data_IF_058540492930
#
_entry.id   IF_058540492930
#
_cell.length_a   1.000
_cell.length_b   1.000
_cell.length_c   1.000
_cell.angle_alpha   90.00
_cell.angle_beta   90.00
_cell.angle_gamma   90.00
#
_symmetry.space_group_name_H-M   'P 1'
#
loop_
_entity.id
_entity.type
_entity.pdbx_description
1 polymer ?
#
# COMPACT_ATOMS: atom_id res chain seq x y z
N UNK A 1 -0.16 -78.06 -98.32
CA UNK A 1 -0.41 -79.33 -98.09
C UNK A 1 -0.19 -78.89 -96.16
N UNK A 2 -1.06 -80.43 -95.73
CA UNK A 2 -1.52 -80.85 -94.53
C UNK A 2 -0.12 -80.89 -93.58
N UNK A 3 -0.61 -80.14 -91.90
CA UNK A 3 -1.18 -81.19 -91.17
C UNK A 3 -1.39 -80.86 -89.42
N UNK A 4 -2.55 -80.87 -88.81
CA UNK A 4 -2.49 -80.58 -87.44
C UNK A 4 -0.97 -81.49 -86.86
N UNK A 5 -1.01 -80.95 -85.38
CA UNK A 5 -0.79 -81.65 -84.28
C UNK A 5 -1.18 -80.48 -83.04
N UNK A 6 -2.34 -81.35 -82.48
CA UNK A 6 -2.99 -80.64 -81.27
C UNK A 6 -2.76 -81.26 -79.59
N UNK A 7 -2.17 -80.44 -78.56
CA UNK A 7 -2.47 -80.77 -77.47
C UNK A 7 -2.69 -79.69 -76.56
N UNK A 8 -3.73 -79.59 -75.32
CA UNK A 8 -4.33 -79.60 -74.04
C UNK A 8 -3.99 -78.11 -73.59
N UNK A 9 -5.12 -77.39 -73.12
CA UNK A 9 -5.41 -76.50 -72.07
C UNK A 9 -5.42 -76.59 -70.87
N UNK A 10 -4.98 -75.35 -70.39
CA UNK A 10 -5.59 -75.32 -68.69
C UNK A 10 -6.34 -73.73 -68.54
N UNK A 11 -7.51 -74.06 -68.48
CA UNK A 11 -8.39 -72.73 -67.57
C UNK A 11 -8.39 -72.27 -66.71
N UNK A 12 -7.80 -71.41 -66.16
CA UNK A 12 -7.77 -70.24 -65.43
C UNK A 12 -8.58 -68.91 -65.90
N UNK A 13 -9.71 -68.86 -64.99
CA UNK A 13 -10.86 -67.83 -65.04
C UNK A 13 -10.22 -66.84 -64.05
N UNK A 14 -9.59 -65.95 -64.42
CA UNK A 14 -9.40 -64.72 -63.67
C UNK A 14 -10.51 -64.06 -63.85
N UNK A 15 -11.24 -63.61 -62.29
CA UNK A 15 -12.19 -62.59 -61.75
C UNK A 15 -11.05 -61.50 -61.78
N UNK A 16 -11.71 -60.30 -62.04
CA UNK A 16 -10.75 -58.79 -61.34
C UNK A 16 -11.75 -58.75 -59.98
N UNK A 17 -11.00 -58.74 -58.76
CA UNK A 17 -10.73 -58.22 -57.64
C UNK A 17 -11.09 -56.98 -57.64
N UNK A 18 -12.11 -56.10 -57.34
CA UNK A 18 -12.81 -54.87 -57.59
C UNK A 18 -11.91 -54.30 -55.94
N UNK A 19 -10.86 -53.70 -55.27
CA UNK A 19 -10.36 -53.18 -54.70
C UNK A 19 -11.30 -52.23 -54.34
N UNK A 20 -12.29 -51.73 -53.29
CA UNK A 20 -13.28 -50.74 -52.61
C UNK A 20 -12.55 -50.28 -51.73
N UNK A 21 -12.03 -49.15 -52.35
CA UNK A 21 -11.45 -48.23 -51.14
C UNK A 21 -12.10 -47.59 -50.74
N UNK A 22 -12.68 -47.89 -49.10
CA UNK A 22 -13.27 -46.84 -48.16
C UNK A 22 -12.90 -45.60 -48.53
N UNK A 23 -13.02 -45.13 -48.76
CA UNK A 23 -12.89 -43.31 -49.04
C UNK A 23 -14.04 -42.65 -47.39
N UNK A 24 -12.93 -42.23 -46.69
CA UNK A 24 -14.09 -41.57 -45.41
C UNK A 24 -14.67 -40.00 -46.25
N UNK A 25 -15.89 -40.02 -46.06
CA UNK A 25 -16.57 -39.08 -46.52
C UNK A 25 -16.62 -37.82 -45.71
N UNK A 26 -15.87 -36.80 -45.97
CA UNK A 26 -16.07 -35.71 -45.12
C UNK A 26 -17.70 -34.61 -44.82
N UNK A 27 -18.43 -34.66 -44.02
CA UNK A 27 -19.54 -34.58 -43.74
C UNK A 27 -19.78 -32.70 -42.95
N UNK A 28 -20.23 -31.86 -43.87
CA UNK A 28 -19.76 -30.51 -43.41
C UNK A 28 -21.31 -30.52 -42.26
N UNK A 29 -21.18 -29.66 -41.32
CA UNK A 29 -22.38 -29.96 -40.35
C UNK A 29 -22.20 -28.00 -39.34
N UNK A 30 -23.37 -27.70 -39.86
CA UNK A 30 -23.48 -26.34 -39.38
C UNK A 30 -24.25 -26.76 -38.11
N UNK A 31 -24.15 -25.74 -37.08
CA UNK A 31 -24.67 -25.67 -35.45
C UNK A 31 -24.53 -24.10 -35.17
N UNK A 32 -25.56 -24.21 -34.51
CA UNK A 32 -25.84 -22.45 -33.86
C UNK A 32 -25.48 -22.37 -32.54
N UNK A 33 -24.76 -21.31 -32.18
CA UNK A 33 -23.97 -21.06 -31.12
C UNK A 33 -24.97 -21.54 -29.63
N UNK A 34 -24.11 -22.19 -28.83
CA UNK A 34 -25.29 -22.85 -27.63
C UNK A 34 -26.56 -23.42 -27.73
N UNK A 35 -26.37 -24.39 -28.78
CA UNK A 35 -26.99 -25.40 -29.62
C UNK A 35 -26.40 -26.54 -29.38
N UNK A 36 -27.15 -27.59 -28.76
CA UNK A 36 -26.85 -29.30 -28.87
C UNK A 36 -27.09 -30.42 -29.91
N UNK A 37 -26.27 -30.82 -30.48
CA UNK A 37 -26.69 -31.58 -31.53
C UNK A 37 -26.20 -32.65 -31.73
N UNK A 38 -27.74 -34.07 -31.87
CA UNK A 38 -26.87 -35.23 -31.53
C UNK A 38 -26.60 -35.91 -32.66
N UNK A 39 -25.66 -36.58 -32.97
CA UNK A 39 -24.96 -37.28 -33.90
C UNK A 39 -24.95 -38.79 -34.28
N UNK A 40 -25.43 -39.73 -35.06
CA UNK A 40 -25.70 -40.88 -34.63
C UNK A 40 -24.84 -41.80 -35.90
N UNK A 41 -23.37 -42.02 -35.40
CA UNK A 41 -22.89 -42.83 -36.61
C UNK A 41 -23.01 -43.97 -37.33
N UNK A 42 -23.80 -44.73 -36.90
CA UNK A 42 -24.42 -45.77 -37.51
C UNK A 42 -23.41 -47.15 -36.86
N UNK A 43 -22.49 -46.86 -36.40
CA UNK A 43 -21.74 -47.90 -35.99
C UNK A 43 -21.42 -47.91 -34.00
N UNK A 44 -20.35 -48.67 -33.92
CA UNK A 44 -20.19 -48.52 -32.15
C UNK A 44 -19.11 -47.63 -32.08
N UNK A 45 -19.01 -46.69 -31.67
CA UNK A 45 -18.15 -45.75 -31.04
C UNK A 45 -16.68 -45.91 -30.13
N UNK A 46 -15.75 -45.73 -31.29
CA UNK A 46 -14.61 -46.13 -30.36
C UNK A 46 -13.91 -45.01 -29.93
N UNK A 47 -13.01 -44.40 -30.56
CA UNK A 47 -12.26 -43.24 -29.95
C UNK A 47 -13.13 -41.61 -30.81
N UNK A 48 -13.36 -40.40 -30.25
CA UNK A 48 -13.57 -40.03 -30.94
C UNK A 48 -12.56 -38.18 -30.47
N UNK A 49 -12.02 -37.63 -31.59
CA UNK A 49 -11.55 -36.38 -31.64
C UNK A 49 -11.71 -35.30 -31.93
N UNK A 50 -11.48 -34.26 -30.98
CA UNK A 50 -12.07 -32.79 -31.61
C UNK A 50 -10.73 -32.05 -31.97
N UNK A 51 -10.55 -31.22 -33.09
CA UNK A 51 -9.73 -30.52 -33.35
C UNK A 51 -9.13 -29.29 -32.17
N UNK A 52 -10.44 -28.92 -32.06
CA UNK A 52 -10.45 -27.69 -31.51
C UNK A 52 -11.14 -27.46 -30.23
N UNK A 53 -11.06 -27.96 -28.91
CA UNK A 53 -12.03 -28.21 -27.68
C UNK A 53 -13.07 -26.43 -27.19
N UNK A 54 -12.37 -25.33 -27.75
CA UNK A 54 -12.45 -24.33 -27.49
C UNK A 54 -13.88 -24.07 -28.65
N UNK A 55 -14.23 -24.27 -29.35
CA UNK A 55 -15.43 -24.18 -30.65
C UNK A 55 -16.72 -25.05 -30.25
N UNK A 56 -16.39 -26.57 -29.50
CA UNK A 56 -17.57 -27.28 -29.82
C UNK A 56 -17.16 -28.25 -28.26
N UNK A 57 -17.45 -28.77 -27.71
CA UNK A 57 -17.82 -29.88 -26.83
C UNK A 57 -18.19 -31.12 -27.20
N UNK A 58 -18.04 -32.13 -26.61
CA UNK A 58 -19.08 -33.63 -27.17
C UNK A 58 -19.22 -34.70 -26.03
N UNK A 59 -20.29 -35.20 -25.91
CA UNK A 59 -20.19 -36.44 -25.07
C UNK A 59 -20.92 -37.73 -26.40
N UNK A 60 -20.32 -38.73 -25.39
CA UNK A 60 -20.68 -39.86 -25.92
C UNK A 60 -22.03 -40.81 -25.51
N UNK A 61 -22.71 -40.91 -25.30
CA UNK A 61 -24.22 -41.62 -25.14
C UNK A 61 -24.79 -42.54 -26.00
N UNK A 62 -25.63 -43.65 -24.76
CA UNK A 62 -26.43 -44.60 -25.51
C UNK A 62 -25.31 -45.93 -25.64
N UNK A 63 -24.17 -46.04 -24.39
CA UNK A 63 -23.49 -46.79 -25.18
C UNK A 63 -22.07 -46.81 -26.05
N UNK A 64 -22.36 -45.66 -26.63
CA UNK A 64 -20.78 -45.30 -27.15
C UNK A 64 -21.81 -45.17 -28.59
N UNK A 65 -22.86 -45.11 -29.27
CA UNK A 65 -23.70 -45.22 -30.31
C UNK A 65 -24.33 -43.87 -30.37
N UNK A 66 -23.84 -42.57 -29.89
CA UNK A 66 -24.71 -41.31 -30.24
C UNK A 66 -23.47 -40.69 -30.00
N UNK A 67 -23.27 -39.29 -30.12
CA UNK A 67 -22.43 -38.06 -29.88
C UNK A 67 -23.34 -36.66 -29.60
N UNK A 68 -23.25 -36.20 -28.69
CA UNK A 68 -24.03 -35.18 -28.54
C UNK A 68 -22.75 -34.45 -28.05
N UNK A 69 -23.16 -32.92 -29.68
CA UNK A 69 -22.45 -32.18 -29.78
C UNK A 69 -22.48 -31.31 -28.83
N UNK A 70 -22.14 -30.25 -28.24
CA UNK A 70 -22.63 -29.16 -27.90
C UNK A 70 -21.73 -27.97 -28.00
N UNK A 71 -22.10 -26.66 -28.81
CA UNK A 71 -21.43 -25.78 -29.26
C UNK A 71 -20.78 -24.88 -28.38
N UNK A 72 -20.00 -24.28 -28.06
CA UNK A 72 -19.06 -23.16 -27.31
C UNK A 72 -18.91 -22.18 -27.74
N UNK A 73 -18.21 -21.87 -28.60
CA UNK A 73 -18.10 -20.34 -29.58
C UNK A 73 -17.73 -20.04 -30.77
N UNK A 74 -18.26 -19.59 -31.66
CA UNK A 74 -17.96 -19.41 -33.19
C UNK A 74 -16.68 -19.81 -33.67
N UNK A 75 -16.50 -20.98 -35.23
CA UNK A 75 -15.80 -20.86 -35.79
C UNK A 75 -15.68 -22.47 -35.92
N UNK A 76 -14.63 -22.77 -36.82
CA UNK A 76 -14.98 -24.17 -37.18
C UNK A 76 -14.06 -25.18 -36.64
N UNK A 77 -14.33 -26.40 -36.72
CA UNK A 77 -13.36 -27.31 -36.00
C UNK A 77 -13.70 -28.82 -36.55
N UNK A 78 -13.08 -29.97 -36.46
CA UNK A 78 -13.02 -31.29 -36.79
C UNK A 78 -13.48 -32.03 -35.83
N UNK A 79 -14.51 -33.18 -36.25
CA UNK A 79 -14.60 -34.16 -35.06
C UNK A 79 -14.26 -35.30 -35.89
N UNK A 80 -13.11 -35.96 -35.49
CA UNK A 80 -12.74 -37.46 -36.42
C UNK A 80 -13.50 -38.23 -35.57
N UNK A 81 -14.19 -39.63 -36.54
CA UNK A 81 -14.63 -40.71 -34.80
C UNK A 81 -14.17 -41.85 -35.86
N UNK A 82 -13.43 -42.70 -34.74
CA UNK A 82 -13.09 -44.12 -35.08
C UNK A 82 -14.20 -44.89 -34.44
N UNK A 83 -13.90 -46.33 -34.88
CA UNK A 83 -14.51 -47.25 -34.22
C UNK A 83 -14.08 -47.81 -33.37
N UNK A 84 -14.45 -49.00 -33.00
CA UNK A 84 -13.72 -49.76 -31.67
C UNK A 84 -12.28 -50.92 -32.06
N UNK A 85 -12.39 -50.87 -33.89
CA UNK A 85 -10.97 -51.45 -34.35
C UNK A 85 -9.68 -50.54 -34.50
N UNK A 86 -10.30 -49.20 -33.91
CA UNK A 86 -9.13 -47.78 -34.63
C UNK A 86 -9.12 -47.97 -36.13
N UNK A 87 -10.13 -47.91 -36.82
CA UNK A 87 -10.65 -47.07 -38.49
C UNK A 87 -11.15 -45.80 -38.11
N UNK A 88 -10.37 -45.39 -38.78
CA UNK A 88 -11.36 -43.71 -39.33
C UNK A 88 -12.51 -44.09 -39.83
N UNK A 89 -13.56 -43.77 -39.45
CA UNK A 89 -15.16 -43.82 -39.81
C UNK A 89 -15.59 -43.04 -40.73
N UNK A 90 -15.64 -41.45 -40.04
CA UNK A 90 -15.90 -40.13 -39.96
C UNK A 90 -15.59 -39.37 -39.60
N UNK A 91 -15.30 -38.03 -40.39
CA UNK A 91 -14.97 -36.93 -40.02
C UNK A 91 -15.93 -36.12 -40.54
N UNK A 92 -16.19 -35.24 -38.93
CA UNK A 92 -17.29 -33.82 -39.58
C UNK A 92 -16.62 -32.79 -39.30
N UNK A 93 -16.86 -32.36 -40.68
CA UNK A 93 -16.25 -30.28 -40.63
C UNK A 93 -17.54 -29.70 -39.67
N UNK A 94 -17.35 -29.58 -38.05
CA UNK A 94 -18.37 -28.64 -37.79
C UNK A 94 -18.14 -27.23 -37.99
N UNK A 95 -19.35 -26.80 -38.30
CA UNK A 95 -18.88 -24.52 -38.70
C UNK A 95 -19.86 -24.22 -37.33
N UNK A 96 -19.61 -23.73 -36.52
CA UNK A 96 -20.82 -22.97 -35.69
C UNK A 96 -21.04 -21.78 -35.75
N UNK A 97 -21.66 -21.30 -36.23
CA UNK A 97 -22.20 -20.35 -36.80
C UNK A 97 -23.09 -19.74 -35.80
N UNK A 98 -23.39 -17.77 -35.53
CA UNK A 98 -24.29 -17.59 -34.83
C UNK A 98 -25.64 -16.89 -35.74
N UNK A 99 -26.38 -17.42 -35.69
CA UNK A 99 -27.85 -17.10 -36.63
C UNK A 99 -28.41 -15.02 -36.39
N UNK A 100 -27.82 -14.70 -37.29
CA UNK A 100 -27.81 -13.10 -37.67
C UNK A 100 -29.48 -12.46 -37.46
N UNK A 101 -30.28 -13.63 -38.07
CA UNK A 101 -31.87 -12.87 -38.68
C UNK A 101 -32.19 -13.56 -37.15
N UNK A 102 -32.02 -14.29 -36.52
CA UNK A 102 -32.35 -14.65 -34.67
C UNK A 102 -31.85 -13.44 -33.92
N UNK A 103 -30.48 -13.70 -34.31
CA UNK A 103 -30.88 -12.15 -33.25
C UNK A 103 -30.82 -11.14 -33.11
N UNK A 104 -30.89 -10.30 -34.94
CA UNK A 104 -31.69 -9.02 -35.21
C UNK A 104 -33.53 -9.47 -34.62
N UNK A 105 -33.97 -10.16 -34.95
CA UNK A 105 -35.34 -9.95 -34.41
C UNK A 105 -34.94 -9.93 -32.87
N UNK A 106 -34.32 -10.82 -32.00
CA UNK A 106 -34.09 -10.76 -31.26
C UNK A 106 -33.96 -8.96 -30.14
N UNK A 107 -32.53 -8.55 -31.12
CA UNK A 107 -32.39 -7.03 -30.94
C UNK A 107 -33.24 -6.04 -30.89
N UNK A 108 -34.66 -6.34 -32.14
CA UNK A 108 -35.87 -5.54 -32.45
C UNK A 108 -36.47 -5.57 -31.29
N UNK A 109 -37.17 -6.56 -30.94
CA UNK A 109 -37.84 -6.99 -29.41
C UNK A 109 -37.31 -6.35 -28.07
N UNK A 110 -36.15 -6.07 -27.99
CA UNK A 110 -35.40 -5.82 -26.93
C UNK A 110 -35.38 -3.85 -27.40
N UNK A 111 -35.36 -3.81 -28.10
CA UNK A 111 -35.24 -2.37 -28.83
C UNK A 111 -36.49 -1.36 -29.28
N UNK A 112 -37.48 -2.51 -29.07
CA UNK A 112 -38.69 -1.94 -29.82
C UNK A 112 -39.31 -0.31 -29.67
N UNK A 113 -39.23 -0.14 -27.95
CA UNK A 113 -39.12 1.33 -27.33
C UNK A 113 -38.35 2.40 -27.64
N UNK A 114 -37.32 2.33 -28.14
CA UNK A 114 -36.43 3.18 -28.71
C UNK A 114 -36.81 4.13 -30.00
N UNK A 115 -37.02 5.56 -29.37
CA UNK A 115 -37.12 5.93 -30.66
C UNK A 115 -35.97 6.77 -31.58
N UNK A 116 -36.07 6.16 -32.89
CA UNK A 116 -35.07 6.90 -33.65
C UNK A 116 -34.11 5.59 -33.87
N UNK A 117 -33.92 4.29 -33.36
CA UNK A 117 -33.24 3.46 -33.53
C UNK A 117 -33.52 2.17 -34.63
N UNK A 118 -33.02 2.36 -35.44
CA UNK A 118 -32.75 1.55 -37.10
C UNK A 118 -31.59 0.32 -36.76
N UNK A 119 -32.35 -0.74 -37.03
CA UNK A 119 -31.60 -2.54 -36.78
C UNK A 119 -31.33 -2.63 -37.92
N UNK A 120 -30.70 -2.94 -38.83
CA UNK A 120 -30.82 -3.45 -40.32
C UNK A 120 -29.75 -4.79 -39.98
N UNK A 121 -29.55 -5.27 -41.17
CA UNK A 121 -28.59 -6.38 -41.31
C UNK A 121 -27.95 -6.00 -42.87
N UNK A 122 -26.09 -6.13 -42.58
CA UNK A 122 -25.26 -5.43 -43.81
C UNK A 122 -24.34 -6.62 -43.44
N UNK A 123 -24.47 -7.59 -44.49
CA UNK A 123 -22.70 -8.25 -44.89
C UNK A 123 -22.86 -9.06 -43.91
N UNK A 124 -23.58 -9.69 -43.49
CA UNK A 124 -23.95 -10.88 -42.18
C UNK A 124 -23.37 -9.90 -40.54
N UNK A 125 -23.73 -8.98 -40.62
CA UNK A 125 -23.68 -8.14 -39.35
C UNK A 125 -24.52 -7.53 -39.21
N UNK A 126 -25.09 -7.16 -37.69
CA UNK A 126 -26.49 -6.01 -37.48
C UNK A 126 -25.92 -4.67 -37.29
N UNK A 127 -26.37 -3.91 -38.38
CA UNK A 127 -26.18 -2.57 -37.81
C UNK A 127 -27.14 -1.80 -37.45
N UNK A 128 -26.61 -0.94 -36.62
CA UNK A 128 -27.22 -0.44 -35.48
C UNK A 128 -27.46 1.49 -36.01
N UNK A 129 -28.08 1.69 -36.42
CA UNK A 129 -28.33 3.17 -37.55
C UNK A 129 -28.81 3.90 -36.93
N UNK A 130 -29.16 5.78 -36.63
CA UNK A 130 -30.39 6.59 -35.90
C UNK A 130 -30.00 7.40 -35.00
N UNK A 131 -30.77 8.50 -34.87
CA UNK A 131 -30.71 8.92 -33.36
C UNK A 131 -31.30 9.14 -32.04
N UNK A 132 -30.64 8.55 -31.07
CA UNK A 132 -30.84 8.87 -29.69
C UNK A 132 -31.17 9.94 -29.49
N UNK A 133 -32.57 9.84 -28.22
CA UNK A 133 -32.84 10.84 -27.63
C UNK A 133 -32.95 11.39 -26.29
N UNK A 134 -32.19 10.30 -25.73
CA UNK A 134 -32.68 9.49 -24.42
C UNK A 134 -31.24 8.76 -24.00
N UNK A 135 -30.24 9.36 -22.55
CA UNK A 135 -29.41 9.07 -22.64
C UNK A 135 -29.58 7.64 -21.89
N UNK A 136 -30.35 7.60 -21.54
CA UNK A 136 -30.31 6.17 -20.56
C UNK A 136 -30.66 4.51 -21.72
N UNK A 137 -31.46 4.89 -22.71
CA UNK A 137 -31.43 4.17 -24.06
C UNK A 137 -30.29 4.12 -24.45
N UNK A 138 -29.44 4.68 -24.81
CA UNK A 138 -28.06 4.92 -25.03
C UNK A 138 -27.09 4.33 -24.40
N UNK A 139 -27.00 4.38 -23.33
CA UNK A 139 -26.34 3.46 -21.81
C UNK A 139 -26.85 1.90 -22.18
N UNK A 140 -27.91 1.95 -22.57
CA UNK A 140 -28.63 0.15 -22.35
C UNK A 140 -28.04 -0.39 -23.75
N UNK A 141 -28.18 0.15 -24.88
CA UNK A 141 -27.44 -0.21 -26.16
C UNK A 141 -26.05 -0.38 -25.91
N UNK A 142 -25.55 0.31 -25.66
CA UNK A 142 -23.99 0.36 -25.56
C UNK A 142 -23.67 -1.15 -24.69
N UNK A 143 -24.42 -0.92 -23.61
CA UNK A 143 -24.70 -1.93 -22.69
C UNK A 143 -24.39 -3.51 -23.38
N UNK A 144 -25.62 -3.36 -23.75
CA UNK A 144 -25.47 -5.00 -24.30
C UNK A 144 -25.15 -5.14 -25.51
N UNK A 145 -24.67 -4.10 -26.53
CA UNK A 145 -23.52 -4.58 -27.36
C UNK A 145 -22.24 -4.76 -27.36
N UNK A 146 -22.06 -4.52 -26.05
CA UNK A 146 -20.53 -4.41 -25.25
C UNK A 146 -19.93 -5.99 -26.14
N UNK A 147 -18.68 -5.73 -26.90
CA UNK A 147 -18.14 -7.14 -26.95
C UNK A 147 -18.77 -8.03 -28.05
N UNK A 148 -19.68 -7.85 -28.70
CA UNK A 148 -20.43 -8.68 -29.64
C UNK A 148 -19.85 -8.33 -31.25
N UNK A 149 -18.54 -8.86 -31.66
CA UNK A 149 -18.02 -8.48 -32.87
C UNK A 149 -18.93 -8.86 -34.28
N UNK A 150 -20.34 -8.90 -34.17
CA UNK A 150 -20.58 -9.09 -35.16
C UNK A 150 -22.35 -8.13 -35.51
N UNK A 151 -21.83 -7.01 -34.76
CA UNK A 151 -22.77 -5.59 -34.02
C UNK A 151 -21.77 -4.38 -34.37
N UNK A 152 -22.30 -3.84 -35.65
CA UNK A 152 -21.55 -2.30 -35.85
C UNK A 152 -22.36 -1.45 -35.84
N UNK A 153 -22.08 -0.43 -34.36
CA UNK A 153 -22.24 0.59 -34.01
C UNK A 153 -22.25 1.69 -34.97
N UNK A 154 -23.59 2.37 -35.71
CA UNK A 154 -23.61 3.62 -35.56
C UNK A 154 -24.34 4.60 -35.57
N UNK A 155 -24.72 4.79 -34.48
CA UNK A 155 -25.36 5.09 -33.49
C UNK A 155 -25.10 7.01 -33.31
N UNK A 156 -25.70 8.07 -33.73
CA UNK A 156 -25.70 9.24 -33.57
C UNK A 156 -26.55 10.09 -32.18
N UNK A 157 -25.56 10.93 -31.00
CA UNK A 157 -26.89 11.48 -30.71
C UNK A 157 -27.10 12.79 -30.86
N UNK A 158 -28.46 13.56 -30.19
CA UNK A 158 -28.44 14.86 -30.43
C UNK A 158 -27.69 15.66 -29.53
N UNK A 159 -27.73 16.87 -29.52
CA UNK A 159 -26.84 18.26 -28.88
C UNK A 159 -27.62 17.94 -27.46
N UNK A 160 -29.07 17.15 -27.20
CA UNK A 160 -29.25 17.78 -25.73
C UNK A 160 -29.11 16.73 -24.89
N UNK A 161 -29.20 15.55 -25.72
CA UNK A 161 -28.80 13.89 -24.99
C UNK A 161 -27.19 14.24 -24.98
N UNK A 162 -26.21 14.50 -25.77
CA UNK A 162 -24.75 14.53 -25.33
C UNK A 162 -24.62 15.75 -24.67
N UNK A 163 -25.78 16.46 -24.06
CA UNK A 163 -25.15 17.44 -23.10
C UNK A 163 -25.12 17.03 -21.75
N UNK A 164 -26.80 16.42 -21.52
CA UNK A 164 -27.30 15.03 -20.48
C UNK A 164 -26.38 14.33 -19.76
N UNK A 165 -25.56 13.52 -21.23
CA UNK A 165 -24.62 12.35 -20.91
C UNK A 165 -23.05 12.86 -20.54
N UNK A 166 -22.89 14.08 -21.03
CA UNK A 166 -21.63 14.70 -20.69
C UNK A 166 -21.73 15.31 -19.15
N UNK A 167 -23.06 15.55 -18.48
CA UNK A 167 -23.16 16.03 -17.58
C UNK A 167 -23.35 14.72 -16.38
N UNK A 168 -24.01 13.88 -16.72
CA UNK A 168 -23.43 12.48 -15.93
C UNK A 168 -22.26 12.18 -16.01
N UNK A 169 -21.24 12.15 -16.89
CA UNK A 169 -20.25 11.58 -17.10
C UNK A 169 -19.16 12.44 -15.56
N UNK A 170 -19.70 13.70 -15.52
CA UNK A 170 -18.60 14.73 -15.19
C UNK A 170 -19.10 14.34 -13.79
N UNK A 171 -20.58 13.97 -13.51
CA UNK A 171 -20.81 13.62 -12.26
C UNK A 171 -19.91 12.40 -11.56
N UNK A 172 -20.50 11.17 -12.66
CA UNK A 172 -19.39 10.06 -11.92
C UNK A 172 -18.15 9.96 -11.93
N UNK A 173 -17.86 10.78 -12.91
CA UNK A 173 -16.22 11.43 -12.28
C UNK A 173 -15.98 11.51 -10.99
N UNK A 174 -16.61 13.03 -10.54
CA UNK A 174 -16.37 13.08 -9.10
C UNK A 174 -15.28 14.15 -8.90
N UNK A 175 -14.87 14.43 -9.89
CA UNK A 175 -13.64 15.46 -9.90
C UNK A 175 -13.59 16.88 -10.84
N UNK A 176 -14.34 17.81 -9.16
CA UNK A 176 -14.73 19.37 -9.87
C UNK A 176 -13.71 20.22 -11.16
N UNK A 177 -12.50 19.64 -11.19
CA UNK A 177 -11.71 20.52 -12.20
C UNK A 177 -11.90 19.86 -13.30
N UNK A 178 -12.54 18.57 -13.86
CA UNK A 178 -12.90 18.20 -14.95
C UNK A 178 -14.29 18.72 -15.53
N UNK A 179 -14.21 19.61 -16.49
CA UNK A 179 -15.43 19.62 -17.51
C UNK A 179 -15.69 19.39 -18.55
N UNK A 180 -16.77 19.31 -19.13
CA UNK A 180 -16.88 19.15 -20.44
C UNK A 180 -17.32 19.79 -21.23
N UNK A 181 -16.81 19.89 -22.88
CA UNK A 181 -17.46 20.66 -24.12
C UNK A 181 -17.98 19.78 -25.27
N UNK A 182 -19.07 20.36 -25.67
CA UNK A 182 -19.67 19.44 -26.39
C UNK A 182 -18.93 20.13 -28.08
N UNK A 183 -17.88 19.42 -28.97
CA UNK A 183 -17.46 19.40 -30.21
C UNK A 183 -17.70 18.52 -31.41
N UNK A 184 -18.74 18.93 -32.07
CA UNK A 184 -19.55 18.41 -33.44
C UNK A 184 -20.19 17.04 -32.81
N UNK A 185 -19.74 16.14 -32.96
CA UNK A 185 -20.04 14.56 -32.47
C UNK A 185 -19.85 14.33 -31.76
N UNK A 186 -18.57 14.89 -30.77
CA UNK A 186 -17.26 14.15 -29.84
C UNK A 186 -17.89 15.06 -28.09
N UNK A 187 -17.59 14.36 -27.17
CA UNK A 187 -17.26 15.28 -26.04
C UNK A 187 -16.26 15.16 -25.48
N UNK A 188 -15.55 16.58 -25.41
CA UNK A 188 -14.35 16.98 -25.11
C UNK A 188 -14.11 16.80 -23.58
N UNK A 189 -13.67 15.85 -23.12
CA UNK A 189 -12.96 16.52 -21.25
C UNK A 189 -11.59 17.45 -21.29
N UNK A 190 -12.00 18.57 -20.52
CA UNK A 190 -10.93 19.23 -20.45
C UNK A 190 -10.98 19.47 -18.52
N UNK A 191 -9.78 19.81 -18.36
CA UNK A 191 -9.30 19.77 -16.84
C UNK A 191 -7.58 19.54 -16.78
N UNK A 192 -7.61 19.97 -15.28
CA UNK A 192 -6.45 19.61 -14.57
C UNK A 192 -7.07 18.19 -13.58
N UNK A 193 -5.51 17.48 -13.78
CA UNK A 193 -6.08 15.86 -12.29
C UNK A 193 -4.46 16.12 -11.67
N UNK A 194 -4.78 15.67 -10.16
CA UNK A 194 -3.47 16.22 -9.65
C UNK A 194 -2.79 14.64 -9.63
N UNK A 195 -3.20 13.72 -10.23
CA UNK A 195 -2.28 12.43 -10.39
C UNK A 195 -2.75 11.68 -11.64
N UNK A 196 -1.91 10.89 -12.29
CA UNK A 196 -1.82 9.85 -13.34
C UNK A 196 -3.02 9.12 -13.01
N UNK A 197 -3.06 8.87 -11.73
CA UNK A 197 -4.15 7.22 -11.20
C UNK A 197 -5.76 8.00 -11.41
N UNK A 198 -5.96 9.64 -10.93
CA UNK A 198 -7.12 10.30 -11.47
C UNK A 198 -7.43 10.41 -12.83
N UNK A 199 -6.64 10.69 -13.76
CA UNK A 199 -6.57 10.89 -15.18
C UNK A 199 -6.84 9.64 -15.99
N UNK A 200 -6.46 8.74 -15.61
CA UNK A 200 -6.75 6.96 -15.99
C UNK A 200 -8.17 6.64 -15.38
N UNK A 201 -8.78 7.11 -14.36
CA UNK A 201 -10.17 6.55 -13.50
C UNK A 201 -11.14 7.19 -14.51
N UNK A 202 -10.45 9.15 -14.64
CA UNK A 202 -11.78 9.88 -15.52
C UNK A 202 -11.77 9.03 -17.16
N UNK A 203 -10.47 8.60 -17.85
CA UNK A 203 -11.01 7.93 -18.94
C UNK A 203 -11.76 6.61 -18.98
N UNK A 204 -11.19 5.64 -18.08
CA UNK A 204 -11.97 4.95 -18.30
C UNK A 204 -13.68 4.96 -17.86
N UNK A 205 -14.16 5.98 -16.72
CA UNK A 205 -15.63 6.33 -16.66
C UNK A 205 -15.80 6.76 -18.17
N UNK A 206 -15.25 7.79 -18.65
CA UNK A 206 -15.89 8.50 -19.71
C UNK A 206 -15.95 7.67 -21.27
N UNK A 207 -15.09 6.63 -21.32
CA UNK A 207 -14.89 5.60 -22.68
C UNK A 207 -16.25 4.62 -22.09
N UNK A 208 -16.46 3.92 -20.68
CA UNK A 208 -17.35 3.29 -20.51
C UNK A 208 -18.65 3.67 -20.63
N UNK A 209 -18.84 4.92 -20.68
CA UNK A 209 -20.19 5.25 -20.99
C UNK A 209 -20.94 5.91 -22.68
N UNK A 210 -19.22 6.51 -23.20
CA UNK A 210 -19.78 6.69 -24.62
C UNK A 210 -18.27 6.29 -25.29
N UNK A 211 -18.42 5.14 -25.38
CA UNK A 211 -17.11 4.43 -26.60
C UNK A 211 -16.84 5.49 -27.93
N UNK A 212 -15.86 5.65 -28.08
CA UNK A 212 -15.49 6.53 -29.37
C UNK A 212 -15.95 7.87 -29.17
N UNK A 213 -16.78 8.38 -28.53
CA UNK A 213 -17.16 9.62 -28.92
C UNK A 213 -16.65 10.76 -27.92
N UNK A 214 -15.86 10.34 -26.65
CA UNK A 214 -14.96 11.10 -25.69
C UNK A 214 -13.37 11.54 -26.50
N UNK A 215 -12.82 12.61 -26.47
CA UNK A 215 -12.07 12.80 -26.46
C UNK A 215 -11.29 13.63 -25.57
N UNK A 216 -10.45 12.80 -24.86
CA UNK A 216 -9.54 13.27 -23.06
C UNK A 216 -8.40 13.96 -23.59
N UNK A 217 -8.57 15.34 -23.18
CA UNK A 217 -7.78 16.40 -23.55
C UNK A 217 -7.18 16.86 -21.51
N UNK A 218 -7.49 16.10 -20.63
CA UNK A 218 -7.53 16.32 -19.14
C UNK A 218 -5.93 16.24 -19.14
N UNK A 219 -5.01 17.12 -18.52
CA UNK A 219 -3.61 17.64 -18.49
C UNK A 219 -3.25 16.59 -16.46
N UNK A 220 -1.85 16.21 -16.45
CA UNK A 220 -2.04 16.14 -15.24
C UNK A 220 -1.19 17.36 -14.70
N UNK A 221 -1.41 18.16 -13.69
CA UNK A 221 -0.31 19.20 -12.94
C UNK A 221 -0.54 18.71 -11.74
N UNK A 222 0.61 18.01 -10.89
CA UNK A 222 0.84 17.74 -9.49
C UNK A 222 0.34 18.93 -8.76
N UNK A 223 1.27 20.36 -9.18
CA UNK A 223 1.19 21.29 -8.80
C UNK A 223 0.18 22.76 -8.30
N UNK A 224 -0.66 22.09 -9.34
CA UNK A 224 -2.18 22.87 -8.87
C UNK A 224 -2.84 22.73 -7.68
N UNK A 225 -2.73 21.12 -6.89
CA UNK A 225 -3.46 21.37 -5.79
C UNK A 225 -2.72 22.58 -5.09
N UNK A 226 -3.45 23.72 -4.86
CA UNK A 226 -2.90 24.56 -3.62
C UNK A 226 -2.11 23.70 -2.08
N UNK A 227 -0.53 23.77 -2.40
CA UNK A 227 -0.14 23.19 -0.80
C UNK A 227 -1.36 21.95 -0.36
N UNK A 228 -1.16 20.72 -0.58
CA UNK A 228 -1.57 19.67 0.34
C UNK A 228 -0.50 20.26 1.39
N UNK A 229 -1.07 20.65 2.33
CA UNK A 229 -0.02 21.80 3.33
C UNK A 229 0.30 19.93 4.30
N UNK A 230 0.82 19.38 3.95
CA UNK A 230 1.30 18.20 5.14
C UNK A 230 1.34 18.73 6.61
N UNK A 231 0.51 18.44 7.24
CA UNK A 231 0.54 18.80 8.67
C UNK A 231 1.66 19.11 9.43
N UNK A 232 1.80 20.34 9.88
CA UNK A 232 3.22 20.21 10.89
C UNK A 232 2.44 19.76 12.12
N UNK A 233 3.89 19.18 12.52
CA UNK A 233 4.08 18.68 14.00
C UNK A 233 5.31 19.12 14.66
N UNK A 234 4.47 19.66 15.86
CA UNK A 234 5.09 20.61 16.53
C UNK A 234 5.56 19.40 17.92
N UNK A 235 7.00 19.56 17.95
CA UNK A 235 7.58 17.80 18.71
C UNK A 235 8.43 19.01 19.72
N UNK A 236 8.12 18.66 21.06
CA UNK A 236 8.75 19.02 22.34
C UNK A 236 9.51 17.39 22.68
N UNK A 237 10.48 17.82 23.28
CA UNK A 237 11.09 17.07 24.02
C UNK A 237 12.22 17.45 25.01
N UNK A 238 11.93 16.85 25.92
CA UNK A 238 12.36 17.10 27.29
C UNK A 238 13.32 16.47 27.82
N UNK A 239 14.25 16.65 28.83
CA UNK A 239 15.32 16.21 29.85
C UNK A 239 14.94 16.72 31.36
N UNK A 240 14.49 15.44 31.96
CA UNK A 240 14.06 15.44 33.50
C UNK A 240 14.32 14.75 34.39
N UNK A 241 15.32 14.82 35.05
CA UNK A 241 15.64 14.14 36.75
C UNK A 241 14.48 14.30 37.96
N UNK A 242 14.05 12.87 37.71
CA UNK A 242 13.18 12.99 38.82
C UNK A 242 13.91 12.09 39.55
N UNK A 243 13.33 11.69 41.27
CA UNK A 243 13.87 11.11 42.07
C UNK A 243 13.07 9.91 41.80
N UNK A 244 13.73 8.39 42.48
CA UNK A 244 13.50 6.89 42.78
C UNK A 244 11.83 6.75 42.66
N UNK A 245 11.23 7.57 43.72
CA UNK A 245 10.14 7.96 44.67
C UNK A 245 9.27 8.22 43.38
N UNK A 246 9.23 9.47 42.62
CA UNK A 246 8.66 10.20 41.97
C UNK A 246 8.24 9.12 40.55
N UNK A 247 9.25 8.79 39.84
CA UNK A 247 8.99 7.81 38.81
C UNK A 247 8.43 6.92 38.97
N UNK A 248 7.95 5.72 40.12
CA UNK A 248 7.31 4.97 40.67
C UNK A 248 5.77 5.31 40.74
N UNK A 249 5.51 6.39 41.16
CA UNK A 249 4.26 6.78 41.35
C UNK A 249 3.58 7.78 40.14
N UNK A 250 4.53 8.30 38.94
CA UNK A 250 4.35 8.43 37.36
C UNK A 250 3.94 6.89 36.71
N UNK A 251 4.43 6.05 37.26
CA UNK A 251 3.72 4.35 36.52
C UNK A 251 5.40 4.04 35.93
N UNK A 252 6.56 4.65 35.50
CA UNK A 252 7.54 4.16 35.19
C UNK A 252 8.42 2.83 35.86
N UNK A 253 7.96 1.96 35.74
CA UNK A 253 8.71 0.74 36.22
C UNK A 253 9.71 0.01 35.68
N UNK A 254 10.84 -0.05 36.33
CA UNK A 254 11.86 -0.70 35.49
C UNK A 254 11.41 -2.46 35.55
N UNK A 255 11.41 -2.75 34.88
CA UNK A 255 11.34 -4.77 34.61
C UNK A 255 12.94 -5.22 34.62
N UNK A 256 13.48 -5.86 35.71
CA UNK A 256 14.86 -6.54 35.32
C UNK A 256 14.66 -7.43 34.48
N UNK A 257 15.71 -6.78 33.05
CA UNK A 257 15.42 -7.91 32.11
C UNK A 257 16.18 -9.33 32.62
N UNK A 258 15.15 -10.46 32.20
CA UNK A 258 15.28 -11.73 31.97
C UNK A 258 14.20 -12.53 32.20
N UNK A 259 13.57 -12.73 30.83
CA UNK A 259 13.11 -14.13 30.39
C UNK A 259 12.12 -13.85 29.79
N UNK A 260 11.92 -14.13 28.05
CA UNK A 260 11.19 -14.34 27.40
C UNK A 260 12.52 -15.53 26.59
N UNK A 261 12.26 -16.26 25.98
CA UNK A 261 13.21 -17.70 26.21
C UNK A 261 14.27 -17.41 24.30
N UNK A 262 14.84 -16.89 24.52
CA UNK A 262 15.72 -17.11 23.44
C UNK A 262 17.46 -17.93 24.55
N UNK A 263 18.08 -18.92 24.13
CA UNK A 263 19.38 -19.31 24.93
C UNK A 263 20.50 -18.11 24.44
N UNK A 264 21.27 -18.04 25.97
CA UNK A 264 22.54 -16.82 25.24
C UNK A 264 23.73 -17.42 24.83
N UNK A 265 23.85 -17.23 23.44
CA UNK A 265 25.12 -17.80 23.26
C UNK A 265 26.16 -16.07 23.13
N UNK A 266 27.09 -15.50 23.87
CA UNK A 266 28.29 -15.00 24.03
C UNK A 266 27.59 -13.65 24.64
N UNK A 267 27.87 -13.09 25.54
CA UNK A 267 28.42 -12.12 26.40
C UNK A 267 29.24 -11.37 25.94
N UNK A 268 30.06 -10.08 25.05
CA UNK A 268 30.69 -9.12 24.92
C UNK A 268 30.71 -8.27 26.12
N UNK A 269 31.96 -8.33 27.13
CA UNK A 269 32.53 -7.61 28.20
C UNK A 269 33.35 -6.14 27.91
N UNK A 270 33.01 -5.40 27.58
CA UNK A 270 33.21 -4.19 27.63
C UNK A 270 33.91 -3.54 28.71
N UNK A 271 34.81 -3.24 29.57
CA UNK A 271 35.17 -2.98 30.39
C UNK A 271 35.54 -1.47 31.00
N UNK A 272 35.36 -1.12 32.47
CA UNK A 272 35.72 0.76 32.53
C UNK A 272 34.21 1.44 32.99
N UNK A 273 33.99 1.50 33.84
CA UNK A 273 33.47 3.02 34.40
C UNK A 273 31.93 2.93 33.63
N UNK A 274 30.85 3.40 34.38
CA UNK A 274 29.25 3.75 34.08
C UNK A 274 29.03 2.78 33.77
N UNK A 275 27.47 1.85 34.60
CA UNK A 275 26.79 1.11 34.28
C UNK A 275 26.03 0.83 32.74
N UNK A 276 25.22 -0.42 32.13
CA UNK A 276 24.71 -0.49 31.26
C UNK A 276 23.81 0.11 30.66
N UNK A 277 23.49 0.76 29.61
CA UNK A 277 21.93 1.67 29.20
C UNK A 277 20.88 0.51 29.37
N UNK A 278 20.02 0.86 30.05
CA UNK A 278 18.61 -0.15 29.82
C UNK A 278 17.43 0.57 28.70
N UNK A 279 17.64 0.21 27.47
CA UNK A 279 16.51 0.79 26.98
C UNK A 279 15.23 0.41 27.17
N UNK A 280 14.36 1.37 27.19
CA UNK A 280 12.66 1.09 27.72
C UNK A 280 12.27 2.29 26.74
N UNK A 281 11.30 1.38 26.43
CA UNK A 281 10.11 2.73 24.99
C UNK A 281 8.69 2.34 26.53
N UNK A 282 8.24 3.16 26.66
CA UNK A 282 7.18 2.62 27.44
C UNK A 282 6.12 3.98 26.97
N UNK A 283 4.44 4.03 27.01
CA UNK A 283 4.18 5.62 26.98
C UNK A 283 3.14 5.43 28.06
N UNK A 284 3.11 6.90 28.55
CA UNK A 284 2.63 7.27 29.94
C UNK A 284 1.28 8.42 29.23
N UNK A 285 0.40 8.21 29.56
CA UNK A 285 -0.88 8.91 29.46
C UNK A 285 -0.84 9.75 30.46
N UNK A 286 -1.03 11.28 29.96
CA UNK A 286 -0.91 12.14 30.95
C UNK A 286 0.05 12.52 32.34
N UNK A 287 1.48 12.84 31.46
CA UNK A 287 2.61 12.48 32.06
C UNK A 287 2.92 14.33 32.42
N UNK A 288 2.24 14.91 31.73
CA UNK A 288 2.62 16.69 32.14
C UNK A 288 1.98 17.01 33.35
N UNK A 289 0.52 17.07 33.35
CA UNK A 289 0.20 17.50 34.47
C UNK A 289 0.64 16.45 36.22
N UNK A 290 1.15 15.23 36.06
CA UNK A 290 1.93 14.45 36.80
C UNK A 290 3.49 15.11 37.29
N UNK A 291 3.97 15.50 36.57
CA UNK A 291 5.40 16.19 36.14
C UNK A 291 5.56 17.42 37.09
N UNK A 292 4.43 18.50 36.36
CA UNK A 292 3.89 19.46 37.28
C UNK A 292 4.07 19.66 38.69
N UNK A 293 3.55 18.70 39.30
CA UNK A 293 3.50 18.62 40.49
C UNK A 293 4.70 17.63 41.74
N UNK A 294 5.29 17.30 41.16
CA UNK A 294 6.70 16.63 41.32
C UNK A 294 7.72 17.55 41.37
N UNK A 295 7.57 18.60 40.20
CA UNK A 295 8.18 20.01 40.18
C UNK A 295 8.20 20.68 41.36
N UNK A 296 6.60 20.91 41.94
CA UNK A 296 6.28 22.03 42.96
C UNK A 296 6.73 21.03 44.52
N UNK A 297 6.85 19.56 44.16
CA UNK A 297 7.50 18.58 45.72
C UNK A 297 8.63 18.84 45.63
N UNK A 298 9.37 19.64 44.70
CA UNK A 298 10.94 19.19 44.37
C UNK A 298 11.22 17.47 44.44
N UNK A 299 10.83 16.83 43.51
CA UNK A 299 10.84 15.82 43.50
C UNK A 299 11.23 15.62 41.96
N UNK A 300 11.07 16.39 41.04
CA UNK A 300 11.76 16.93 40.31
C UNK A 300 12.04 17.82 39.31
N UNK A 301 13.34 17.73 38.18
CA UNK A 301 13.67 19.12 37.85
C UNK A 301 14.12 19.39 36.41
N UNK A 302 13.71 20.17 36.07
CA UNK A 302 13.48 20.30 34.87
C UNK A 302 15.38 20.42 34.04
N UNK A 303 16.06 19.84 33.18
CA UNK A 303 16.95 19.97 32.93
C UNK A 303 17.36 20.85 31.54
N UNK A 304 16.39 20.67 30.53
CA UNK A 304 16.30 21.51 29.74
C UNK A 304 15.34 20.69 28.63
N UNK A 305 15.21 21.56 27.38
CA UNK A 305 13.83 21.43 26.31
C UNK A 305 14.09 21.97 25.18
N UNK A 306 14.10 20.58 23.97
CA UNK A 306 13.82 21.01 22.97
C UNK A 306 12.65 21.12 22.12
N UNK A 307 12.27 22.29 20.84
CA UNK A 307 11.03 22.78 20.12
C UNK A 307 11.23 22.69 19.46
N UNK A 308 10.78 22.22 18.28
CA UNK A 308 10.95 21.96 16.91
C UNK A 308 9.38 22.04 15.84
N UNK A 309 8.99 22.76 14.82
CA UNK A 309 7.92 22.16 14.29
C UNK A 309 8.62 21.82 13.32
N UNK A 310 7.95 20.71 12.70
CA UNK A 310 8.45 20.15 11.05
C UNK A 310 7.29 19.53 10.31
N UNK A 311 7.41 19.69 9.28
CA UNK A 311 6.47 19.23 8.09
C UNK A 311 6.41 17.38 8.09
N UNK A 312 5.12 17.22 8.09
CA UNK A 312 4.98 15.40 7.95
C UNK A 312 5.87 14.99 7.03
N UNK A 313 6.25 13.67 7.31
CA UNK A 313 7.48 13.23 6.18
C UNK A 313 8.66 14.02 6.16
N UNK A 314 9.32 14.90 6.68
CA UNK A 314 10.56 15.52 6.63
C UNK A 314 11.42 15.38 7.50
N UNK A 315 12.86 15.28 7.69
CA UNK A 315 13.44 15.35 8.66
C UNK A 315 14.07 16.87 9.19
N UNK A 316 14.57 16.98 10.53
CA UNK A 316 14.51 18.00 10.77
C UNK A 316 15.93 17.79 12.45
N UNK A 317 17.02 18.56 12.56
CA UNK A 317 18.01 18.71 13.22
C UNK A 317 17.95 20.08 14.24
N UNK A 318 18.50 19.41 15.43
CA UNK A 318 18.50 20.46 16.42
C UNK A 318 19.41 20.64 17.61
N UNK A 319 20.64 21.44 17.44
CA UNK A 319 21.43 21.55 18.85
C UNK A 319 20.71 22.45 19.26
N UNK A 320 20.21 22.19 21.43
CA UNK A 320 20.01 23.17 22.15
C UNK A 320 21.16 23.40 23.32
N UNK A 321 21.60 24.28 23.51
CA UNK A 321 22.41 24.46 24.39
C UNK A 321 24.14 24.23 24.47
N UNK A 322 24.42 23.98 22.89
CA UNK A 322 25.66 23.89 22.89
C UNK A 322 26.32 24.52 22.03
N UNK A 323 27.45 24.05 21.08
CA UNK A 323 28.93 24.03 20.44
C UNK A 323 29.39 23.63 20.28
N UNK A 324 30.91 24.11 19.43
CA UNK A 324 31.42 23.46 19.27
C UNK A 324 32.90 23.41 20.03
N UNK A 325 33.59 21.95 20.24
CA UNK A 325 34.75 22.23 21.45
C UNK A 325 36.00 21.87 20.59
N UNK A 326 37.25 22.41 20.60
CA UNK A 326 37.93 21.76 19.62
C UNK A 326 38.96 20.88 19.89
N UNK A 327 39.37 19.57 19.64
CA UNK A 327 40.32 18.38 19.89
C UNK A 327 41.18 18.82 19.55
N UNK A 328 42.48 18.66 19.85
CA UNK A 328 43.73 18.25 19.35
C UNK A 328 44.45 17.07 18.79
N UNK A 329 43.90 16.98 17.48
CA UNK A 329 44.27 15.88 17.00
C UNK A 329 45.74 15.18 15.86
N UNK A 330 46.73 14.30 16.67
CA UNK A 330 48.21 14.60 15.91
C UNK A 330 47.92 13.94 14.44
N UNK A 331 48.59 14.60 13.50
CA UNK A 331 48.33 14.30 12.22
C UNK A 331 50.06 13.62 11.65
N UNK A 332 50.21 13.12 10.84
CA UNK A 332 50.93 12.41 10.24
C UNK A 332 52.12 13.68 9.61
N UNK A 333 53.63 13.51 10.73
CA UNK A 333 54.79 14.69 10.50
C UNK A 333 54.62 15.45 11.30
N UNK A 334 53.95 15.02 12.56
CA UNK A 334 53.90 15.67 13.73
C UNK A 334 53.58 17.00 14.12
N UNK A 335 52.60 17.71 13.29
CA UNK A 335 51.40 18.56 12.91
C UNK A 335 50.24 18.66 14.03
N UNK A 336 50.34 19.39 14.45
CA UNK A 336 48.56 19.00 15.66
C UNK A 336 47.77 20.11 14.65
N UNK A 337 46.95 18.93 14.45
CA UNK A 337 45.21 19.29 13.65
C UNK A 337 44.47 19.86 14.79
N UNK A 338 43.22 20.19 14.58
CA UNK A 338 42.19 20.48 15.46
C UNK A 338 40.54 20.15 14.57
N UNK A 339 40.40 19.32 15.44
CA UNK A 339 39.09 18.46 14.75
C UNK A 339 37.67 19.32 15.87
N UNK A 340 37.10 20.01 15.23
CA UNK A 340 35.70 20.33 16.04
C UNK A 340 34.69 19.19 16.75
N UNK A 341 33.99 19.26 17.69
CA UNK A 341 33.05 18.51 18.29
C UNK A 341 31.91 19.01 18.79
N UNK A 342 30.67 18.88 18.21
CA UNK A 342 29.78 19.43 19.12
C UNK A 342 29.66 18.86 20.16
N UNK A 343 29.02 19.51 21.19
CA UNK A 343 28.61 19.36 22.32
C UNK A 343 27.10 19.80 22.88
N UNK A 344 26.09 19.48 23.62
CA UNK A 344 25.10 19.82 23.99
C UNK A 344 23.76 18.95 24.01
N UNK A 345 22.84 19.57 23.42
CA UNK A 345 21.01 18.51 23.67
C UNK A 345 20.74 18.40 21.68
N UNK A 346 21.42 17.46 21.62
CA UNK A 346 21.25 17.02 19.73
C UNK A 346 19.86 16.30 19.70
N UNK A 347 18.82 17.05 18.87
CA UNK A 347 17.51 16.05 18.27
C UNK A 347 17.66 15.91 16.95
N UNK A 348 17.17 14.95 16.48
CA UNK A 348 16.96 14.50 14.58
C UNK A 348 15.40 13.97 14.79
N UNK A 349 14.59 14.57 14.44
CA UNK A 349 13.51 14.08 14.26
C UNK A 349 12.68 13.96 13.15
N UNK A 350 12.51 13.26 12.18
CA UNK A 350 11.31 12.72 11.31
C UNK A 350 9.80 12.35 11.48
N UNK A 351 8.69 13.08 11.82
CA UNK A 351 7.52 12.64 12.18
C UNK A 351 6.80 12.53 10.91
N UNK A 352 5.50 11.81 10.77
CA UNK A 352 5.07 10.74 10.03
C UNK A 352 3.36 11.04 10.55
N UNK A 353 2.27 11.69 10.28
CA UNK A 353 1.18 11.69 10.85
C UNK A 353 -0.16 10.67 10.37
N UNK A 354 -0.37 9.35 11.01
CA UNK A 354 -1.49 8.75 10.12
C UNK A 354 -2.88 9.27 9.68
N UNK A 355 -2.94 8.19 8.65
CA UNK A 355 -4.30 8.85 7.97
C UNK A 355 -5.46 8.80 8.57
N UNK A 356 -5.36 7.81 9.44
CA UNK A 356 -6.18 7.08 10.19
C UNK A 356 -6.61 7.69 11.63
N UNK A 357 -5.93 8.10 12.09
CA UNK A 357 -5.68 8.19 13.59
C UNK A 357 -4.85 9.83 13.94
N UNK A 358 -5.13 9.92 15.15
CA UNK A 358 -4.37 10.89 15.25
C UNK A 358 -2.82 11.00 16.36
N UNK A 359 -2.63 9.71 15.24
CA UNK A 359 -1.19 8.96 15.65
C UNK A 359 -0.10 9.64 15.34
N UNK A 360 1.03 10.02 15.65
CA UNK A 360 2.44 10.20 14.84
C UNK A 360 3.11 9.20 15.26
N UNK A 361 3.84 8.70 14.20
CA UNK A 361 4.86 8.36 14.00
C UNK A 361 6.25 9.12 13.89
N UNK A 362 7.37 8.84 14.74
CA UNK A 362 8.28 9.80 15.18
C UNK A 362 9.46 8.87 15.29
N UNK A 363 10.40 8.69 13.82
CA UNK A 363 11.93 8.50 14.15
C UNK A 363 12.74 9.72 15.09
N UNK A 364 13.10 9.36 16.18
CA UNK A 364 13.94 10.35 16.86
C UNK A 364 15.27 9.68 17.03
N UNK A 365 16.32 10.58 17.18
CA UNK A 365 17.82 9.97 18.04
C UNK A 365 17.97 11.40 19.25
N UNK A 366 18.29 10.99 19.31
CA UNK A 366 18.49 12.08 20.72
C UNK A 366 19.49 11.82 21.44
N UNK A 367 20.61 13.06 21.76
CA UNK A 367 21.78 12.81 22.43
C UNK A 367 21.73 14.48 23.25
N UNK A 368 22.62 13.72 24.04
CA UNK A 368 23.13 14.55 25.17
C UNK A 368 24.41 14.57 24.95
N UNK A 369 25.37 15.29 24.95
CA UNK A 369 26.98 15.50 24.88
C UNK A 369 27.39 17.13 25.46
N UNK A 370 28.11 16.28 26.72
CA UNK A 370 28.58 16.96 27.94
C UNK A 370 30.58 16.99 27.56
N UNK A 371 30.54 18.32 28.01
CA UNK A 371 32.15 18.04 27.88
C UNK A 371 32.76 17.64 29.43
N UNK A 372 33.32 17.06 30.07
CA UNK A 372 33.92 16.29 31.40
C UNK A 372 35.61 16.65 31.01
N UNK A 373 36.15 16.08 32.44
CA UNK A 373 37.32 16.89 32.59
C UNK A 373 38.20 16.54 31.49
N UNK A 374 39.63 17.48 31.77
CA UNK A 374 40.42 17.70 30.64
C UNK A 374 41.16 16.19 30.94
N UNK A 375 41.64 15.77 29.78
CA UNK A 375 42.52 14.64 30.00
C UNK A 375 43.67 14.42 28.74
N UNK A 376 45.25 14.48 29.18
CA UNK A 376 46.23 15.21 28.74
C UNK A 376 46.15 16.10 27.78
N UNK A 377 45.89 17.49 28.36
CA UNK A 377 45.42 18.52 27.21
C UNK A 377 44.27 18.96 26.39
N UNK A 378 43.52 17.62 26.19
CA UNK A 378 42.09 17.53 25.68
C UNK A 378 40.98 17.33 26.15
N UNK A 379 39.93 18.69 26.07
CA UNK A 379 38.72 18.07 26.87
C UNK A 379 37.87 16.34 26.68
N UNK A 380 37.74 16.04 28.02
CA UNK A 380 36.78 14.66 27.15
C UNK A 380 35.25 14.83 27.14
N UNK A 381 34.54 14.22 26.25
CA UNK A 381 33.61 14.22 25.90
C UNK A 381 32.33 12.89 26.54
N UNK A 382 31.53 13.24 27.35
CA UNK A 382 30.55 12.20 27.52
C UNK A 382 29.06 12.83 26.56
N UNK A 383 29.53 11.86 25.80
CA UNK A 383 27.60 11.37 24.93
C UNK A 383 26.84 10.16 25.88
N UNK A 384 25.86 11.07 26.08
CA UNK A 384 24.40 9.60 25.52
C UNK A 384 23.62 10.17 24.67
N UNK A 385 23.01 8.95 24.09
CA UNK A 385 22.52 9.02 23.23
C UNK A 385 21.59 8.02 23.17
N UNK A 386 20.04 7.66 22.11
CA UNK A 386 19.56 7.07 22.36
C UNK A 386 18.34 7.17 20.43
N UNK A 387 18.38 5.74 19.70
CA UNK A 387 17.68 6.28 18.41
C UNK A 387 16.86 4.79 18.53
N UNK A 388 15.37 5.34 18.41
CA UNK A 388 13.91 4.36 18.49
C UNK A 388 13.23 5.31 17.72
N UNK A 389 12.07 4.41 17.26
CA UNK A 389 11.00 4.75 16.43
C UNK A 389 9.87 4.30 17.67
N UNK A 390 8.93 5.37 18.01
CA UNK A 390 7.76 5.39 18.68
C UNK A 390 6.16 6.10 18.08
N UNK A 391 5.37 5.47 18.32
CA UNK A 391 4.12 5.82 18.17
C UNK A 391 3.51 6.54 18.79
N UNK A 392 3.48 8.26 19.07
CA UNK A 392 2.27 7.92 19.86
C UNK A 392 1.34 8.86 19.48
N UNK A 393 -0.24 9.43 20.17
CA UNK A 393 -0.76 9.93 20.08
C UNK A 393 -0.57 11.31 20.16
N UNK A 394 -1.03 12.22 19.35
CA UNK A 394 -0.81 14.18 19.40
C UNK A 394 -1.69 14.74 20.37
N UNK A 395 -0.38 15.24 21.33
CA UNK A 395 -0.51 15.70 22.84
C UNK A 395 -0.30 14.74 24.09
N UNK A 396 0.17 13.32 23.49
CA UNK A 396 0.36 12.60 24.45
C UNK A 396 2.12 12.66 24.37
N UNK A 397 2.40 11.95 25.51
CA UNK A 397 3.99 12.41 26.03
C UNK A 397 4.01 10.28 26.34
N UNK A 398 5.50 10.57 25.98
CA UNK A 398 6.36 9.18 25.61
C UNK A 398 7.51 9.50 26.66
N UNK A 399 8.29 8.53 27.29
CA UNK A 399 8.82 8.23 27.93
C UNK A 399 10.30 7.64 27.00
N UNK A 400 11.39 8.07 26.36
CA UNK A 400 11.76 7.58 25.73
C UNK A 400 13.17 6.89 26.12
N UNK A 401 13.83 7.17 26.75
CA UNK A 401 15.06 6.78 27.37
C UNK A 401 14.96 7.15 29.12
N UNK A 402 15.62 6.28 29.88
CA UNK A 402 16.33 6.58 31.37
C UNK A 402 17.39 6.41 32.05
N UNK A 403 18.05 7.26 32.54
CA UNK A 403 19.16 7.15 33.03
C UNK A 403 19.92 7.25 34.38
N UNK A 404 19.74 6.21 35.15
CA UNK A 404 20.13 5.94 36.66
C UNK A 404 21.66 6.15 36.99
N UNK A 405 21.60 7.06 37.66
CA UNK A 405 23.13 7.71 38.50
C UNK A 405 23.06 7.38 39.77
N UNK A 406 23.72 6.66 40.53
CA UNK A 406 24.06 6.21 41.57
C UNK A 406 25.50 6.83 42.63
N UNK A 407 25.43 7.99 42.77
CA UNK A 407 25.85 8.50 43.23
C UNK A 407 26.54 8.66 45.10
N UNK A 408 27.37 7.72 45.41
CA UNK A 408 27.98 7.22 46.86
C UNK A 408 28.32 7.95 47.56
N UNK A 409 28.19 8.85 48.38
CA UNK A 409 29.27 9.45 48.99
C UNK A 409 29.42 9.50 50.45
N UNK A 410 30.53 8.67 51.12
CA UNK A 410 30.29 8.28 52.63
C UNK A 410 31.63 9.29 53.27
N UNK A 411 31.62 10.01 53.94
CA UNK A 411 32.52 10.48 54.77
C UNK A 411 32.32 10.24 56.22
N UNK A 412 33.44 10.21 56.68
CA UNK A 412 33.71 9.37 57.67
C UNK A 412 34.85 10.92 58.17
N UNK A 413 34.60 11.65 59.18
CA UNK A 413 34.79 12.27 60.11
C UNK A 413 35.42 11.91 61.79
N UNK A 414 36.72 11.83 61.93
CA UNK A 414 36.66 11.24 63.64
C UNK A 414 38.11 11.45 63.93
N UNK A 415 38.43 11.34 65.52
CA UNK A 415 39.77 11.84 65.57
C UNK A 415 40.92 10.24 65.29
N UNK A 416 42.11 10.77 65.16
CA UNK A 416 42.86 9.74 64.91
C UNK A 416 43.37 8.99 66.49
N UNK A 417 42.63 7.48 66.12
CA UNK A 417 43.10 6.53 67.31
C UNK A 417 42.10 6.31 67.57
N UNK A 418 40.90 6.89 68.67
CA UNK A 418 40.07 7.09 68.94
C UNK A 418 38.96 6.21 68.70
N UNK A 419 38.80 6.94 67.06
CA UNK A 419 37.69 6.09 65.97
C UNK A 419 37.54 4.84 65.65
N UNK A 420 39.22 3.27 66.01
CA UNK A 420 39.00 2.42 65.76
C UNK A 420 38.34 1.72 67.57
N UNK A 421 37.97 2.30 68.21
CA UNK A 421 37.32 1.60 69.39
C UNK A 421 36.56 0.80 69.22
N UNK A 422 35.87 -0.49 69.09
CA UNK A 422 34.67 -0.77 68.61
C UNK A 422 33.41 -0.57 69.49
N UNK A 423 33.70 -0.69 70.85
CA UNK A 423 32.24 -0.12 72.00
C UNK A 423 32.31 1.61 71.83
N UNK A 424 33.26 2.14 71.15
CA UNK A 424 33.41 3.88 71.70
C UNK A 424 33.40 4.94 70.19
N UNK A 425 33.20 3.98 69.09
CA UNK A 425 33.50 4.59 67.69
C UNK A 425 32.41 5.48 67.30
N UNK A 426 31.13 5.28 67.83
CA UNK A 426 30.17 6.32 67.45
C UNK A 426 29.74 7.30 67.97
N UNK A 427 30.90 7.33 69.23
CA UNK A 427 30.92 8.71 70.30
C UNK A 427 31.88 9.76 69.69
N UNK A 428 32.98 9.42 68.77
CA UNK A 428 34.25 10.31 68.49
C UNK A 428 33.93 10.10 67.01
N UNK A 429 33.32 9.60 66.29
CA UNK A 429 33.18 10.11 64.70
C UNK A 429 31.87 10.03 64.35
N UNK A 430 31.60 11.50 63.40
CA UNK A 430 30.63 12.02 63.06
C UNK A 430 30.66 10.91 61.35
N UNK A 431 29.49 10.21 61.21
CA UNK A 431 28.90 9.89 59.89
C UNK A 431 28.32 10.48 58.97
N UNK A 432 28.79 11.51 57.88
CA UNK A 432 27.28 11.61 56.83
C UNK A 432 27.68 10.83 55.62
N UNK A 433 26.61 10.68 55.48
CA UNK A 433 26.38 9.82 54.33
C UNK A 433 24.63 10.15 53.93
N UNK A 434 25.22 11.19 52.84
CA UNK A 434 24.46 11.76 51.82
C UNK A 434 24.30 10.83 50.63
N UNK A 435 22.95 10.19 49.93
CA UNK A 435 22.81 9.28 49.52
C UNK A 435 21.63 10.58 48.29
N UNK A 436 22.32 10.95 47.43
CA UNK A 436 21.21 11.85 46.00
C UNK A 436 21.01 10.47 45.04
N UNK A 437 20.09 10.37 44.84
CA UNK A 437 19.65 9.09 44.01
C UNK A 437 18.83 10.36 42.88
N UNK A 438 19.27 10.49 41.97
CA UNK A 438 18.75 11.10 40.49
C UNK A 438 18.76 10.47 39.44
N UNK A 439 17.37 10.53 38.62
CA UNK A 439 17.24 9.87 37.49
C UNK A 439 16.83 10.77 36.27
N UNK A 440 17.55 10.51 35.28
CA UNK A 440 17.37 11.32 34.37
C UNK A 440 16.20 11.11 33.22
N UNK A 441 15.37 11.71 32.57
CA UNK A 441 14.95 11.01 31.54
C UNK A 441 14.66 11.68 30.62
N UNK A 442 14.51 11.35 29.06
CA UNK A 442 14.09 12.06 28.09
C UNK A 442 12.76 11.51 27.79
N UNK A 443 11.84 12.64 27.45
CA UNK A 443 10.64 12.66 27.21
C UNK A 443 10.00 12.91 26.03
N UNK A 444 9.13 13.03 25.10
CA UNK A 444 8.95 13.31 23.72
C UNK A 444 7.50 13.29 23.85
N UNK A 445 6.68 14.47 22.79
CA UNK A 445 5.39 14.83 23.07
C UNK A 445 5.13 15.60 21.90
N UNK A 446 4.58 14.81 20.64
CA UNK A 446 4.47 15.14 19.18
C UNK A 446 2.57 16.24 19.37
N UNK A 447 2.80 17.20 19.03
CA UNK A 447 1.37 17.60 18.39
C UNK A 447 1.07 17.71 17.38
N UNK A 448 0.11 17.46 16.37
CA UNK A 448 -0.39 18.16 15.43
C UNK A 448 -0.65 19.67 14.81
N UNK A 449 -0.18 19.91 14.43
CA UNK A 449 -0.73 21.24 13.72
C UNK A 449 -1.74 21.77 12.77
N UNK A 450 -2.55 22.16 12.57
CA UNK A 450 -3.62 22.14 11.49
C UNK A 450 -2.74 22.91 10.84
N UNK A 451 -3.06 22.35 9.01
CA UNK A 451 -2.16 22.73 8.15
C UNK A 451 -2.98 23.95 7.47
N UNK A 452 -2.80 25.13 7.43
CA UNK A 452 -3.50 26.50 6.57
C UNK A 452 -4.51 26.99 7.29
N UNK A 453 -4.48 28.08 8.53
CA UNK A 453 -5.45 28.92 8.69
C UNK A 453 -4.47 30.19 8.83
N UNK A 454 -4.54 31.49 8.44
CA UNK A 454 -3.72 32.37 8.65
C UNK A 454 -3.52 32.92 9.84
N UNK A 455 -2.03 33.33 10.31
CA UNK A 455 -1.52 33.55 11.35
C UNK A 455 -2.17 34.11 12.88
N UNK A 456 -3.37 33.89 12.82
CA UNK A 456 -4.60 34.50 14.09
C UNK A 456 -4.84 32.97 14.78
N UNK A 457 -5.25 31.91 14.01
CA UNK A 457 -5.45 30.80 14.70
C UNK A 457 -3.89 29.88 15.15
N UNK A 458 -3.20 29.94 14.50
CA UNK A 458 -1.54 29.44 15.06
C UNK A 458 -1.35 30.41 16.08
N UNK A 459 -1.03 31.90 15.92
CA UNK A 459 -1.39 32.51 17.39
C UNK A 459 -2.18 31.95 18.30
N UNK A 460 -3.41 32.32 18.23
CA UNK A 460 -4.25 31.70 19.15
C UNK A 460 -4.18 30.39 19.82
N UNK A 461 -3.91 29.16 19.13
CA UNK A 461 -3.38 27.83 19.78
C UNK A 461 -2.25 27.86 20.22
N UNK A 462 -1.06 28.87 19.69
CA UNK A 462 0.37 28.75 20.45
C UNK A 462 0.18 29.48 21.52
N UNK A 463 -0.59 30.82 22.08
CA UNK A 463 -0.87 31.74 23.24
C UNK A 463 -2.11 30.85 23.70
N UNK A 464 -2.85 30.09 23.25
CA UNK A 464 -3.55 29.26 24.44
C UNK A 464 -2.58 27.92 24.71
N UNK A 465 -1.80 27.78 24.05
CA UNK A 465 -0.09 26.82 24.88
C UNK A 465 0.32 27.50 25.27
N UNK A 466 1.40 28.07 25.17
CA UNK A 466 1.52 29.54 25.84
C UNK A 466 1.07 29.76 27.60
N UNK A 467 -0.45 29.86 27.13
CA UNK A 467 -1.21 30.44 28.15
C UNK A 467 -1.58 29.46 29.17
N UNK A 468 -1.51 27.76 28.89
CA UNK A 468 -1.78 26.73 29.51
C UNK A 468 -0.22 26.55 30.22
N UNK A 469 0.66 26.99 29.66
CA UNK A 469 2.23 26.71 29.90
C UNK A 469 2.47 27.57 31.12
N UNK A 470 2.28 28.85 30.64
CA UNK A 470 2.27 30.26 31.72
C UNK A 470 1.21 30.35 32.99
N UNK A 471 0.17 29.88 32.93
CA UNK A 471 -0.68 29.83 34.01
C UNK A 471 -0.31 28.93 35.04
N UNK A 472 0.63 28.28 34.61
CA UNK A 472 1.04 27.15 35.30
C UNK A 472 2.06 27.11 36.01
N UNK A 473 3.36 28.28 35.79
CA UNK A 473 4.17 28.72 36.17
C UNK A 473 3.87 29.76 37.39
N UNK A 474 2.69 30.70 37.06
CA UNK A 474 2.11 31.62 38.20
C UNK A 474 1.33 30.97 39.70
N UNK A 475 1.70 29.79 39.71
CA UNK A 475 1.17 28.46 40.61
C UNK A 475 2.46 28.33 41.67
N UNK A 476 3.56 28.41 41.14
CA UNK A 476 5.09 28.18 41.75
C UNK A 476 5.67 29.38 42.42
N UNK A 477 5.18 30.68 42.47
CA UNK A 477 5.29 31.49 43.17
C UNK A 477 4.31 32.71 44.18
N UNK A 478 3.34 31.44 44.75
CA UNK A 478 2.66 31.19 46.25
C UNK A 478 2.53 29.95 46.53
#
# INVERSE_FOLDING_TARGET
MKSKVAFFGVLLLLFPIFLLSQQSEQETLIVNLGQSRELIPGFAIGKVILGNPNVCDFKTLNQRRTILLTSKSIGSTNLIVYDQTEKIRVEYLIKVVQDIAIMKSDMQKLFADIEGLKISEQRGKITLEGKIFNVDDYIFIMKTIAGNPNVINKLKLDEETMKKLGEKIIETIGIDEITFKILRDKILLEGEVISDAELKKAEIIAETYAPGLIVNTVTVNPQKKGFIQAPHVHISTQIVALTRRAAQQIGIRWLPTGTLGVEPSKSIQVGGGMGPLKEITGIVSGLLPKLDLLYSEGEAQQLSTATMVIRSGTSAHQNMGGGEVPIPVPQVGGAIGIEYKEYGFIVDATPIVSKTSDAVDVAIKAQVVAIGPEIAGAPSIIKNEINTNVTVNSGDSIVLAGLVSDEFQKSVQGLPGLSKIPILSSFFSSRETQREQKEIYITLTPTILPAGSGSDKEKESLEKLKKKLKVKEKIQDK
#
